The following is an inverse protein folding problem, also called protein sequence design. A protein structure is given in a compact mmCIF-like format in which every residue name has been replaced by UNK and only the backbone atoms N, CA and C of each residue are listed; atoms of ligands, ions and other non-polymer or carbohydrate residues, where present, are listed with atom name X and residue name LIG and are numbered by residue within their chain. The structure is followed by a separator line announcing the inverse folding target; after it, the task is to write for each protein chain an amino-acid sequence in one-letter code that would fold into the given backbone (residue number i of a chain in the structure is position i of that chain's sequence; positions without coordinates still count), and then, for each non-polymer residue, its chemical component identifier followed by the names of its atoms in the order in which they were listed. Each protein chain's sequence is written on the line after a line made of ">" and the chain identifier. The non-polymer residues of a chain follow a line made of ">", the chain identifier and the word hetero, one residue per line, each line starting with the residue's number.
data_IF_110640759841
#
_entry.id   IF_110640759841
#
_cell.length_a   1.000
_cell.length_b   1.000
_cell.length_c   1.000
_cell.angle_alpha   90.00
_cell.angle_beta   90.00
_cell.angle_gamma   90.00
#
_symmetry.space_group_name_H-M   'P 1'
#
loop_
_entity.id
_entity.type
_entity.pdbx_description
1 polymer ?
#
# COMPACT_ATOMS: atom_id res chain seq x y z
N UNK A 1 -20.16 -3.89 29.92
CA UNK A 1 -19.02 -2.84 30.11
C UNK A 1 -19.45 -2.28 28.82
N UNK A 2 -19.41 -1.24 28.32
CA UNK A 2 -19.33 -0.44 26.65
C UNK A 2 -17.75 -0.22 27.16
N UNK A 3 -17.11 -0.70 26.27
CA UNK A 3 -15.71 -0.54 25.95
C UNK A 3 -15.69 0.58 24.66
N UNK A 4 -14.16 1.54 25.24
CA UNK A 4 -13.66 2.30 24.14
C UNK A 4 -12.68 1.94 23.43
N UNK A 5 -12.83 2.74 21.83
CA UNK A 5 -12.12 1.61 20.62
C UNK A 5 -10.74 2.51 21.30
N UNK A 6 -9.50 1.85 20.69
CA UNK A 6 -8.09 1.66 21.61
C UNK A 6 -7.41 2.92 20.80
N UNK A 7 -7.91 3.09 19.41
CA UNK A 7 -7.39 4.06 18.34
C UNK A 7 -8.27 5.69 18.74
N UNK A 8 -9.77 5.91 18.41
CA UNK A 8 -10.58 6.97 18.33
C UNK A 8 -11.35 7.36 19.63
N UNK A 9 -11.65 6.38 20.91
CA UNK A 9 -12.03 6.46 21.49
C UNK A 9 -13.47 6.12 21.98
N UNK A 10 -13.99 5.89 20.65
CA UNK A 10 -15.21 5.90 20.42
C UNK A 10 -15.90 4.83 21.04
N UNK A 11 -17.11 4.38 21.68
CA UNK A 11 -17.92 3.54 22.20
C UNK A 11 -18.19 2.38 21.52
N UNK A 12 -17.36 1.13 21.50
CA UNK A 12 -17.68 -0.07 20.65
C UNK A 12 -17.43 -1.23 21.43
N UNK A 13 -18.45 -2.31 20.99
CA UNK A 13 -18.41 -3.84 21.59
C UNK A 13 -17.69 -4.87 20.55
N UNK A 14 -16.87 -3.95 19.51
CA UNK A 14 -15.95 -4.78 18.55
C UNK A 14 -14.80 -4.83 19.18
N UNK A 15 -14.43 -6.17 19.10
CA UNK A 15 -12.93 -6.80 19.40
C UNK A 15 -12.15 -7.44 18.22
N UNK A 16 -10.93 -7.02 18.23
CA UNK A 16 -10.06 -7.46 16.94
C UNK A 16 -9.11 -8.86 18.21
N UNK A 17 -8.78 -9.77 17.35
CA UNK A 17 -7.27 -10.28 18.03
C UNK A 17 -6.34 -9.66 17.78
N UNK A 18 -5.13 -10.35 18.62
CA UNK A 18 -3.96 -9.75 18.02
C UNK A 18 -3.48 -9.90 16.25
N UNK A 19 -3.64 -11.28 16.16
CA UNK A 19 -3.13 -11.75 14.88
C UNK A 19 -4.06 -11.57 14.29
N UNK A 20 -5.20 -10.87 13.97
CA UNK A 20 -5.89 -9.82 12.78
C UNK A 20 -5.02 -8.69 12.78
N UNK A 21 -4.63 -7.88 13.87
CA UNK A 21 -4.18 -6.57 13.88
C UNK A 21 -2.85 -6.54 13.19
N UNK A 22 -1.77 -7.91 13.41
CA UNK A 22 -0.92 -8.16 12.99
C UNK A 22 -0.94 -8.34 11.33
N UNK A 23 -1.47 -9.16 11.05
CA UNK A 23 -1.93 -9.49 9.82
C UNK A 23 -1.87 -8.52 8.63
N UNK A 24 -2.60 -7.23 9.52
CA UNK A 24 -3.07 -6.02 8.25
C UNK A 24 -1.87 -5.20 8.96
N UNK A 25 -1.02 -5.15 9.29
CA UNK A 25 0.59 -4.35 9.94
C UNK A 25 0.00 -2.69 10.82
N UNK A 26 -1.43 -3.22 11.37
CA UNK A 26 -2.04 -2.36 12.61
C UNK A 26 -1.12 -2.43 14.08
N UNK A 27 -0.52 -3.66 14.41
CA UNK A 27 -0.17 -3.60 15.45
C UNK A 27 0.99 -2.98 15.69
N UNK A 28 1.69 -1.97 14.56
CA UNK A 28 2.38 -1.35 15.42
C UNK A 28 1.97 0.11 16.01
N UNK A 29 0.70 0.14 16.00
CA UNK A 29 -0.43 1.47 16.52
C UNK A 29 -0.76 1.22 17.90
N UNK A 30 -0.44 -0.24 18.31
CA UNK A 30 -0.39 -1.06 19.51
C UNK A 30 0.69 -0.73 20.56
N UNK A 31 0.45 0.02 22.02
CA UNK A 31 1.36 -0.02 22.82
C UNK A 31 1.73 -1.18 23.76
N UNK A 32 0.77 -1.84 23.49
CA UNK A 32 1.09 -3.17 24.62
C UNK A 32 0.73 -4.86 23.95
N UNK A 33 1.03 -5.99 24.10
CA UNK A 33 0.93 -7.21 23.45
C UNK A 33 -0.52 -7.33 24.39
N UNK A 34 -2.22 -7.47 23.53
CA UNK A 34 -3.14 -8.23 24.48
C UNK A 34 -3.69 -8.85 23.79
N UNK A 35 -4.40 -10.00 23.80
CA UNK A 35 -4.70 -11.14 23.06
C UNK A 35 -5.65 -10.11 22.31
N UNK A 36 -6.92 -9.49 22.83
CA UNK A 36 -8.25 -9.03 22.25
C UNK A 36 -8.16 -7.14 22.24
N UNK A 37 -8.35 -6.73 21.70
CA UNK A 37 -8.10 -5.11 21.62
C UNK A 37 -9.65 -4.71 20.86
N UNK A 38 -9.83 -3.65 21.81
CA UNK A 38 -11.45 -3.01 21.22
C UNK A 38 -11.18 -1.90 20.21
N UNK A 39 -11.58 -2.34 19.13
CA UNK A 39 -11.12 -1.28 17.71
C UNK A 39 -12.53 -1.47 17.13
N UNK A 40 -12.86 -0.33 16.74
CA UNK A 40 -14.11 -0.27 16.16
C UNK A 40 -14.09 -0.63 14.90
N UNK A 41 -15.04 -1.05 14.15
CA UNK A 41 -14.60 -1.47 12.33
C UNK A 41 -14.40 -0.39 11.81
N UNK A 42 -14.81 0.96 12.02
CA UNK A 42 -14.19 2.04 11.06
C UNK A 42 -12.73 1.83 11.33
N UNK A 43 -12.11 2.51 12.38
CA UNK A 43 -10.71 2.70 12.27
C UNK A 43 -9.97 1.22 12.15
N UNK A 44 -10.58 -0.17 12.02
CA UNK A 44 -9.87 -1.06 11.68
C UNK A 44 -9.96 -0.93 9.97
N UNK A 45 -11.45 -1.11 9.03
CA UNK A 45 -11.45 -1.07 7.74
C UNK A 45 -10.39 0.41 7.05
N UNK A 46 -10.43 1.24 7.95
CA UNK A 46 -9.32 2.76 7.69
C UNK A 46 -8.00 2.72 7.85
N UNK A 47 -7.61 1.47 8.60
CA UNK A 47 -6.37 1.42 8.42
C UNK A 47 -5.77 0.20 7.81
N UNK A 48 -7.21 -0.71 7.14
CA UNK A 48 -6.52 -1.61 6.41
C UNK A 48 -6.73 -1.48 5.22
N UNK A 49 -7.43 -0.34 4.38
CA UNK A 49 -7.29 0.25 3.65
C UNK A 49 -6.13 1.22 2.88
N UNK A 50 -5.60 1.96 3.99
CA UNK A 50 -3.99 2.40 3.54
C UNK A 50 -3.12 0.96 3.35
N UNK A 51 -2.94 0.24 4.16
CA UNK A 51 -2.11 -0.98 3.89
C UNK A 51 -2.27 -1.55 2.69
N UNK A 52 -3.93 -1.86 1.93
CA UNK A 52 -3.77 -2.22 0.32
C UNK A 52 -3.22 -1.55 0.02
N UNK A 53 -3.77 0.26 0.18
CA UNK A 53 -2.98 1.66 -1.18
C UNK A 53 -1.48 1.51 -1.02
N UNK A 54 -0.48 1.20 0.18
CA UNK A 54 0.98 1.00 -0.03
C UNK A 54 1.19 0.01 -0.59
N UNK A 55 0.67 -1.19 -0.41
CA UNK A 55 0.88 -2.29 -0.95
C UNK A 55 0.51 -2.67 -2.40
N UNK A 56 -0.21 -1.85 -2.94
CA UNK A 56 -0.69 -1.36 -4.76
C UNK A 56 0.72 -0.43 -5.25
N UNK A 57 0.79 0.61 -4.29
CA UNK A 57 1.58 1.58 -4.85
C UNK A 57 3.28 1.19 -4.85
N UNK A 58 3.39 0.00 -3.45
CA UNK A 58 4.95 -0.70 -3.69
C UNK A 58 4.88 -1.58 -5.18
N UNK A 59 3.80 -2.37 -5.78
CA UNK A 59 3.62 -2.83 -6.61
C UNK A 59 3.56 -2.71 -8.07
N UNK A 60 2.99 -1.36 -7.97
CA UNK A 60 3.24 -0.66 -9.16
C UNK A 60 4.27 0.48 -9.38
N UNK A 61 5.18 0.55 -8.68
CA UNK A 61 6.63 0.75 -8.52
C UNK A 61 7.48 -0.21 -8.87
N UNK A 62 7.80 -1.50 -8.72
CA UNK A 62 8.30 -2.41 -9.19
C UNK A 62 7.83 -3.07 -10.38
N UNK A 63 6.70 -2.71 -11.32
CA UNK A 63 5.97 -2.61 -12.43
C UNK A 63 7.58 -1.83 -13.40
N UNK A 64 6.86 -0.29 -12.52
CA UNK A 64 7.61 1.03 -13.22
C UNK A 64 9.18 0.50 -13.40
N UNK A 65 9.79 0.00 -12.80
CA UNK A 65 11.06 -0.36 -12.67
C UNK A 65 11.46 -1.47 -13.50
N UNK A 66 10.50 -2.22 -13.23
CA UNK A 66 10.88 -3.45 -14.78
C UNK A 66 10.62 -2.76 -15.98
N UNK A 67 9.84 -2.19 -16.26
CA UNK A 67 9.26 -1.59 -17.68
C UNK A 67 10.79 -0.69 -18.04
N UNK A 68 10.88 -0.13 -17.26
CA UNK A 68 12.55 1.14 -17.26
C UNK A 68 13.57 0.35 -17.70
N UNK A 69 13.63 -0.90 -17.20
CA UNK A 69 14.67 -2.27 -17.25
C UNK A 69 14.49 -2.77 -18.87
N UNK A 70 13.34 -2.83 -19.39
CA UNK A 70 12.65 -3.78 -20.49
C UNK A 70 13.29 -2.36 -21.53
N UNK A 71 12.15 -1.23 -21.00
CA UNK A 71 13.07 0.33 -22.08
C UNK A 71 14.85 0.26 -22.46
N UNK A 72 15.63 -0.05 -21.67
CA UNK A 72 17.05 0.27 -21.39
C UNK A 72 17.41 -0.74 -22.54
N UNK A 73 16.71 -2.54 -22.26
CA UNK A 73 17.53 -3.32 -22.90
C UNK A 73 17.40 -3.35 -24.37
N UNK A 74 15.94 -3.15 -24.50
CA UNK A 74 15.15 -3.97 -25.23
C UNK A 74 14.74 -2.45 -26.53
N UNK A 75 14.46 -1.40 -25.90
CA UNK A 75 13.71 0.01 -26.53
C UNK A 75 12.39 -0.32 -26.61
N UNK A 76 11.53 1.28 -26.47
CA UNK A 76 10.25 0.91 -26.67
C UNK A 76 9.83 0.59 -28.43
N UNK A 77 9.06 -0.49 -28.21
CA UNK A 77 8.08 -0.45 -29.77
C UNK A 77 6.56 0.08 -29.33
N UNK A 78 6.58 1.15 -30.01
CA UNK A 78 4.91 1.64 -30.17
C UNK A 78 4.04 0.59 -30.02
N UNK A 79 2.91 -0.04 -29.69
CA UNK A 79 2.03 -0.97 -30.33
C UNK A 79 0.96 -0.40 -31.00
N UNK A 80 1.27 0.40 -31.59
CA UNK A 80 -0.28 1.14 -32.75
C UNK A 80 0.78 1.02 -33.77
N UNK A 81 1.85 1.73 -33.82
CA UNK A 81 2.45 1.71 -34.89
C UNK A 81 4.00 1.10 -35.23
N UNK A 82 4.38 -0.22 -34.48
CA UNK A 82 5.32 -0.30 -34.31
C UNK A 82 6.69 0.14 -34.56
N UNK A 83 6.59 1.63 -34.69
CA UNK A 83 7.95 2.13 -34.27
C UNK A 83 8.90 1.91 -32.88
N UNK A 84 10.15 1.71 -33.24
CA UNK A 84 10.99 1.68 -32.33
C UNK A 84 11.82 3.03 -31.63
N UNK A 85 11.88 3.67 -30.60
CA UNK A 85 11.95 4.35 -30.10
C UNK A 85 13.05 3.92 -28.66
N UNK A 86 14.21 4.92 -29.16
CA UNK A 86 15.87 4.63 -27.97
C UNK A 86 15.85 5.67 -27.37
N UNK A 87 16.37 5.20 -25.90
CA UNK A 87 16.43 6.40 -25.09
C UNK A 87 17.67 7.87 -25.87
N UNK A 88 18.62 7.54 -26.67
CA UNK A 88 19.38 8.30 -27.50
C UNK A 88 18.83 9.68 -28.37
N UNK A 89 18.94 10.85 -26.78
CA UNK A 89 18.34 12.57 -27.49
C UNK A 89 17.42 12.57 -26.69
N UNK A 90 17.82 13.44 -25.62
CA UNK A 90 16.98 14.39 -25.01
C UNK A 90 17.52 15.65 -25.19
N UNK A 91 17.28 16.66 -25.87
CA UNK A 91 17.93 18.04 -25.99
C UNK A 91 19.39 18.47 -26.40
N UNK A 92 19.03 19.16 -27.32
CA UNK A 92 20.16 20.53 -27.84
C UNK A 92 19.07 21.29 -28.29
N UNK A 93 18.37 22.14 -27.65
CA UNK A 93 17.87 23.28 -28.46
C UNK A 93 19.23 24.44 -28.86
N UNK A 94 18.85 24.61 -30.11
CA UNK A 94 19.34 25.97 -30.92
C UNK A 94 18.50 26.82 -30.43
#
# INVERSE_FOLDING_TARGET
>A
MKTCCELCGTATNDKMSYLELKTWEIDQLIKEVKEFYSICYKCFDKESEKQIEKDADHDLRKQRALLYKQLEQDGFKCPSCDGKFTVEHVCQSN
#
